data_IF_630522929318
#
_entry.id   IF_630522929318
#
_cell.length_a   1.000
_cell.length_b   1.000
_cell.length_c   1.000
_cell.angle_alpha   90.00
_cell.angle_beta   90.00
_cell.angle_gamma   90.00
#
_symmetry.space_group_name_H-M   'P 1'
#
loop_
_entity.id
_entity.type
_entity.pdbx_description
1 polymer ?
#
# COMPACT_ATOMS: atom_id res chain seq x y z
N UNK A 1 11.34 29.03 3.20
CA UNK A 1 12.10 27.51 3.27
C UNK A 1 10.68 26.62 3.78
N UNK A 2 11.07 25.46 2.55
CA UNK A 2 10.51 24.38 1.81
C UNK A 2 10.02 23.39 4.33
N UNK A 3 9.35 23.05 4.51
CA UNK A 3 9.36 22.03 5.36
C UNK A 3 9.46 21.14 5.33
N UNK A 4 10.81 20.33 6.22
CA UNK A 4 11.55 19.26 6.15
C UNK A 4 10.36 18.46 6.66
N UNK A 5 10.76 17.15 5.52
CA UNK A 5 9.62 16.06 5.54
C UNK A 5 10.32 14.64 6.19
N UNK A 6 9.71 13.57 6.31
CA UNK A 6 10.48 12.31 7.13
C UNK A 6 10.20 11.61 6.06
N UNK A 7 11.97 10.69 6.07
CA UNK A 7 12.29 10.42 4.69
C UNK A 7 11.42 8.55 4.30
N UNK A 8 11.07 8.80 5.80
CA UNK A 8 9.68 7.25 5.71
C UNK A 8 8.73 7.89 5.40
N UNK A 9 7.76 8.10 6.13
CA UNK A 9 6.47 8.51 5.71
C UNK A 9 6.01 9.96 4.96
N UNK A 10 7.33 10.24 4.39
CA UNK A 10 7.13 11.87 3.46
C UNK A 10 6.13 12.75 4.22
N UNK A 11 5.84 12.81 4.94
CA UNK A 11 4.72 13.89 5.98
C UNK A 11 5.71 15.09 6.57
N UNK A 12 4.98 16.16 6.96
CA UNK A 12 5.97 17.23 7.49
C UNK A 12 6.51 16.70 8.75
N UNK A 13 7.75 16.67 9.06
CA UNK A 13 8.47 16.44 10.30
C UNK A 13 7.78 16.16 11.74
N UNK A 14 6.87 17.94 11.66
CA UNK A 14 5.63 18.01 12.68
C UNK A 14 4.65 17.28 13.04
N UNK A 15 4.33 16.40 12.24
CA UNK A 15 2.95 15.23 11.81
C UNK A 15 3.44 14.16 11.48
N UNK A 16 4.74 13.72 11.36
CA UNK A 16 4.86 12.60 11.19
C UNK A 16 4.40 11.02 12.60
N UNK A 17 4.13 10.40 11.88
CA UNK A 17 3.24 9.70 12.24
C UNK A 17 3.52 7.89 12.34
N UNK A 18 5.16 7.94 11.92
CA UNK A 18 5.92 7.00 11.71
C UNK A 18 5.97 5.94 13.38
N UNK A 19 6.27 6.72 14.49
CA UNK A 19 5.83 6.07 15.88
C UNK A 19 4.23 5.40 16.43
N UNK A 20 3.58 5.68 14.90
CA UNK A 20 2.37 5.06 15.22
C UNK A 20 2.06 4.07 14.38
N UNK A 21 2.73 3.58 13.00
CA UNK A 21 2.66 2.67 12.42
C UNK A 21 3.22 1.30 12.83
N UNK A 22 2.38 0.25 13.12
CA UNK A 22 2.75 -0.93 13.65
C UNK A 22 3.41 -1.73 12.79
N UNK A 23 4.21 -2.52 13.09
CA UNK A 23 4.83 -3.97 12.05
C UNK A 23 3.83 -5.36 12.14
N UNK A 24 2.72 -5.06 11.26
CA UNK A 24 1.82 -6.25 11.29
C UNK A 24 1.66 -7.13 10.32
N UNK A 25 2.05 -8.28 10.96
CA UNK A 25 2.06 -9.67 10.36
C UNK A 25 0.92 -9.89 9.56
N UNK A 26 1.55 -10.13 8.06
CA UNK A 26 0.47 -10.76 7.16
C UNK A 26 0.51 -12.32 6.93
N UNK A 27 -0.43 -12.95 6.91
CA UNK A 27 -0.16 -14.39 5.55
C UNK A 27 -0.45 -14.09 4.20
N UNK A 28 -1.03 -12.98 4.14
CA UNK A 28 -1.42 -12.55 2.56
C UNK A 28 -0.58 -11.53 1.67
N UNK A 29 -0.02 -11.97 1.16
CA UNK A 29 0.80 -10.51 0.38
C UNK A 29 0.03 -9.51 -0.63
N UNK A 30 0.24 -8.65 0.39
CA UNK A 30 -0.64 -6.73 -0.13
C UNK A 30 -0.12 -5.85 -1.13
N UNK A 31 -0.20 -5.92 -1.88
CA UNK A 31 0.17 -5.11 -3.22
C UNK A 31 -0.92 -3.90 -3.52
N UNK A 32 -0.38 -2.71 -2.87
CA UNK A 32 -1.36 -1.21 -3.17
C UNK A 32 -0.52 -1.15 -4.25
N UNK A 33 -1.65 -0.86 -5.63
CA UNK A 33 -1.54 0.09 -6.43
C UNK A 33 -2.06 1.54 -6.39
N UNK A 34 -1.60 2.33 -6.67
CA UNK A 34 -1.28 3.75 -6.24
C UNK A 34 -1.47 4.84 -7.56
N UNK A 35 -2.23 5.72 -7.77
CA UNK A 35 -2.23 6.41 -8.73
C UNK A 35 -1.28 7.81 -8.68
N UNK A 36 -0.27 8.06 -9.33
CA UNK A 36 0.78 9.07 -8.85
C UNK A 36 -0.08 11.00 -8.48
N UNK A 37 -0.87 10.76 -8.68
CA UNK A 37 -1.89 12.34 -8.29
C UNK A 37 -2.22 11.65 -6.48
N UNK A 38 -2.47 10.53 -6.57
CA UNK A 38 -2.54 9.98 -4.86
C UNK A 38 -1.82 10.23 -3.76
N UNK A 39 0.06 10.51 -4.72
CA UNK A 39 1.31 10.05 -3.73
C UNK A 39 0.95 11.26 -2.96
N UNK A 40 0.71 12.35 -3.62
CA UNK A 40 0.64 14.11 -2.61
C UNK A 40 -0.59 14.61 -1.76
N UNK A 41 -1.73 13.63 -1.77
CA UNK A 41 -2.54 13.40 -0.71
C UNK A 41 -2.12 13.81 0.52
N UNK A 42 -2.28 14.69 1.56
CA UNK A 42 -1.95 14.66 2.65
C UNK A 42 -2.08 13.57 3.52
N UNK A 43 -3.18 12.71 3.44
CA UNK A 43 -3.49 11.37 4.03
C UNK A 43 -1.94 10.29 3.65
N UNK A 44 -1.38 9.77 2.40
CA UNK A 44 -1.39 9.32 1.56
C UNK A 44 -1.09 7.66 2.31
N UNK A 45 -2.19 7.44 2.12
CA UNK A 45 -3.08 6.04 3.35
C UNK A 45 -2.28 4.49 2.71
N UNK A 46 -2.28 4.68 1.30
CA UNK A 46 -1.17 3.84 0.95
C UNK A 46 0.31 3.64 1.33
N UNK A 47 0.56 4.47 1.41
CA UNK A 47 2.10 4.60 2.14
C UNK A 47 2.27 4.02 3.44
N UNK A 48 1.27 4.86 4.08
CA UNK A 48 0.87 4.37 5.72
C UNK A 48 0.70 2.63 5.68
N UNK A 49 -0.34 2.04 4.88
CA UNK A 49 -0.50 0.88 5.17
C UNK A 49 0.72 0.07 4.42
N UNK A 50 1.63 0.36 3.46
CA UNK A 50 2.88 -0.05 3.11
C UNK A 50 3.68 -0.45 4.13
N UNK A 51 4.26 0.73 4.72
CA UNK A 51 5.01 0.71 6.44
C UNK A 51 4.47 -0.37 7.18
N UNK A 52 2.85 -0.36 7.48
CA UNK A 52 2.73 -1.01 8.04
C UNK A 52 2.29 -2.51 8.40
N UNK A 53 2.31 -3.11 7.35
CA UNK A 53 2.66 -4.18 6.80
C UNK A 53 3.56 -5.11 6.65
N UNK A 54 3.92 -6.12 7.20
CA UNK A 54 5.37 -6.95 7.06
C UNK A 54 5.43 -7.96 5.84
N UNK A 55 4.05 -7.53 4.78
CA UNK A 55 4.29 -8.52 3.48
C UNK A 55 3.51 -7.61 2.76
N UNK A 56 3.63 -6.33 3.00
CA UNK A 56 2.97 -5.52 1.08
C UNK A 56 3.97 -4.95 0.66
N UNK A 57 3.92 -4.38 -0.56
CA UNK A 57 4.31 -3.78 -1.53
C UNK A 57 3.65 -2.29 -2.30
N UNK A 58 4.08 -1.51 -1.95
CA UNK A 58 3.76 -0.29 -2.69
C UNK A 58 4.09 0.00 -3.75
N UNK A 59 3.45 -0.06 -5.17
CA UNK A 59 3.32 0.50 -6.65
C UNK A 59 2.76 1.99 -7.08
N UNK A 60 3.82 2.74 -7.50
CA UNK A 60 3.07 4.15 -8.30
C UNK A 60 2.82 4.12 -9.73
N UNK A 61 1.78 4.16 -10.34
CA UNK A 61 1.66 3.97 -11.56
C UNK A 61 0.41 4.20 -11.93
N UNK A 62 -0.09 4.86 -13.18
CA UNK A 62 -1.01 4.72 -14.23
C UNK A 62 -1.05 3.75 -15.01
N UNK A 63 -0.09 2.81 -15.27
CA UNK A 63 -0.18 1.61 -16.07
C UNK A 63 1.03 0.46 -15.14
N UNK A 64 0.46 -0.33 -15.00
CA UNK A 64 1.41 -1.57 -14.24
C UNK A 64 1.39 -2.89 -15.51
N UNK A 65 2.67 -2.55 -16.20
CA UNK A 65 2.74 -3.48 -17.19
C UNK A 65 3.40 -5.32 -17.32
N UNK A 66 4.06 -5.33 -15.67
CA UNK A 66 4.12 -6.64 -15.35
C UNK A 66 2.95 -7.01 -14.15
N UNK A 67 2.23 -6.49 -14.29
CA UNK A 67 1.30 -6.34 -13.25
C UNK A 67 0.56 -8.24 -13.40
N UNK A 68 0.36 -8.92 -14.25
CA UNK A 68 0.01 -9.91 -15.01
C UNK A 68 1.11 -10.85 -14.91
N UNK A 69 2.32 -10.69 -14.57
CA UNK A 69 3.35 -11.69 -14.69
C UNK A 69 2.91 -11.43 -12.71
N UNK A 70 2.99 -10.57 -12.29
CA UNK A 70 2.62 -10.95 -10.49
C UNK A 70 1.41 -11.15 -10.11
N UNK A 71 0.50 -10.70 -11.04
CA UNK A 71 -0.58 -12.37 -10.68
C UNK A 71 -0.77 -13.38 -11.02
N UNK A 72 0.45 -13.49 -11.80
CA UNK A 72 0.48 -15.15 -12.06
C UNK A 72 1.69 -15.94 -11.18
N UNK A 73 1.97 -14.85 -9.91
CA UNK A 73 3.40 -15.64 -8.99
C UNK A 73 2.42 -17.36 -8.81
N UNK A 74 3.29 -17.81 -8.77
CA UNK A 74 3.69 -19.31 -8.71
C UNK A 74 3.15 -19.36 -6.92
N UNK A 75 2.08 -20.27 -6.70
CA UNK A 75 1.88 -20.29 -5.14
C UNK A 75 0.87 -19.38 -4.62
N UNK A 76 0.54 -18.30 -5.14
CA UNK A 76 -0.58 -17.08 -5.17
C UNK A 76 -2.24 -17.63 -6.15
N UNK A 77 -3.08 -17.09 -5.15
CA UNK A 77 -4.45 -16.57 -5.42
C UNK A 77 -4.43 -15.15 -5.65
N UNK A 78 -4.48 -14.51 -7.00
CA UNK A 78 -4.47 -13.29 -6.87
C UNK A 78 -5.81 -12.82 -6.75
N UNK A 79 -6.22 -11.91 -6.02
CA UNK A 79 -7.36 -11.48 -5.33
C UNK A 79 -7.66 -9.83 -5.32
N UNK A 80 -8.71 -9.12 -5.91
CA UNK A 80 -8.84 -8.08 -5.66
C UNK A 80 -9.91 -7.37 -3.98
N UNK A 81 -9.43 -7.04 -3.42
CA UNK A 81 -10.13 -6.05 -2.08
C UNK A 81 -10.51 -4.72 -2.53
N UNK A 82 -12.04 -5.43 -2.57
CA UNK A 82 -13.15 -4.07 -3.22
C UNK A 82 -13.98 -4.11 -2.13
N UNK A 83 -14.41 -3.11 -1.65
CA UNK A 83 -16.10 -3.44 -1.16
C UNK A 83 -17.31 -3.43 -2.05
N UNK A 84 -17.99 -4.34 -2.11
CA UNK A 84 -19.04 -4.85 -3.21
C UNK A 84 -19.86 -5.77 -2.66
N UNK A 85 -21.35 -5.77 -3.37
CA UNK A 85 -22.53 -6.50 -2.87
C UNK A 85 -22.10 -8.00 -2.99
N UNK A 86 -21.22 -8.39 -4.02
CA UNK A 86 -20.94 -9.57 -4.28
C UNK A 86 -19.63 -10.14 -3.95
N UNK A 87 -18.93 -9.47 -3.30
CA UNK A 87 -17.47 -9.41 -2.08
C UNK A 87 -17.83 -10.75 -1.60
N UNK A 88 -16.78 -11.52 -1.65
CA UNK A 88 -16.71 -13.22 -0.78
C UNK A 88 -15.37 -12.60 0.33
N UNK A 89 -15.77 -13.07 1.54
CA UNK A 89 -14.46 -13.53 2.53
C UNK A 89 -13.79 -14.15 1.84
N UNK A 90 -12.06 -13.48 2.08
CA UNK A 90 -10.54 -14.45 1.74
C UNK A 90 -10.74 -15.40 2.51
N UNK A 91 -11.42 -16.69 2.43
CA UNK A 91 -10.94 -17.90 3.21
C UNK A 91 -9.90 -18.20 2.96
N UNK A 92 -8.89 -18.56 4.04
CA UNK A 92 -7.52 -19.65 3.97
C UNK A 92 -7.51 -20.52 3.10
#
# INVERSE_FOLDING_TARGET
MPRPRCERCQRPLDHCLCSLIPALDSRTRVILLQHPSETAHALNTARLAALGLNNAELRVGEVFEDLNELLATSGYRPALLFPGGDAQELVA
#
